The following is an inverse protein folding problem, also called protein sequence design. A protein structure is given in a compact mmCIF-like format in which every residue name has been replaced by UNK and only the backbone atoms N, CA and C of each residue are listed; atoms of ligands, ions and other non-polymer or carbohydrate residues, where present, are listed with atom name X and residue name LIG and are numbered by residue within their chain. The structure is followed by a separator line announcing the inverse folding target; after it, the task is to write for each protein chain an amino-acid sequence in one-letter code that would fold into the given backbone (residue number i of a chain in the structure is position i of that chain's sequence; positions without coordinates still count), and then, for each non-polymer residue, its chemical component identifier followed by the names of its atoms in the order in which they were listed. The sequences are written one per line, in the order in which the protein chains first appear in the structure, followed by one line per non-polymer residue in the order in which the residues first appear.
data_IF_512550839997
#
_entry.id   IF_512550839997
#
_cell.length_a   1.000
_cell.length_b   1.000
_cell.length_c   1.000
_cell.angle_alpha   90.00
_cell.angle_beta   90.00
_cell.angle_gamma   90.00
#
_symmetry.space_group_name_H-M   'P 1'
#
loop_
_entity.id
_entity.type
_entity.pdbx_description
1 polymer ?
#
# COMPACT_ATOMS: atom_id res chain seq x y z
N UNK A 1 -21.01 14.15 23.46
CA UNK A 1 -20.85 14.87 22.16
C UNK A 1 -19.30 14.28 21.84
N UNK A 2 -19.12 13.93 20.37
CA UNK A 2 -17.80 13.56 19.67
C UNK A 2 -17.39 14.54 19.40
N UNK A 3 -15.93 15.09 20.37
CA UNK A 3 -15.53 16.57 19.29
C UNK A 3 -15.20 16.38 18.03
N UNK A 4 -15.81 16.76 17.35
CA UNK A 4 -15.01 16.94 15.69
C UNK A 4 -13.71 17.77 15.73
N UNK A 5 -12.51 16.54 15.31
CA UNK A 5 -11.07 17.10 15.53
C UNK A 5 -11.27 18.04 14.33
N UNK A 6 -11.01 18.92 13.96
CA UNK A 6 -10.58 20.23 12.82
C UNK A 6 -9.31 19.58 12.72
N UNK A 7 -8.92 19.03 11.13
CA UNK A 7 -7.41 18.69 10.66
C UNK A 7 -7.39 19.69 9.71
N UNK A 8 -5.90 20.25 9.79
CA UNK A 8 -5.54 21.42 9.20
C UNK A 8 -5.40 20.59 7.45
N UNK A 9 -5.30 21.84 6.51
CA UNK A 9 -5.35 20.81 5.21
C UNK A 9 -3.89 20.11 5.09
N UNK A 10 -2.66 20.55 5.85
CA UNK A 10 -1.53 19.68 5.79
C UNK A 10 -1.65 18.33 6.76
N UNK A 11 -2.30 18.45 7.75
CA UNK A 11 -2.32 16.94 8.76
C UNK A 11 -3.55 15.70 7.50
N UNK A 12 -4.38 16.55 6.23
CA UNK A 12 -4.85 15.89 5.58
C UNK A 12 -4.18 15.25 4.33
N UNK A 13 -3.40 16.29 4.00
CA UNK A 13 -2.46 15.71 2.96
C UNK A 13 -1.64 14.92 2.96
N UNK A 14 -0.75 14.67 4.63
CA UNK A 14 -0.34 13.65 4.85
C UNK A 14 -0.73 12.55 5.02
N UNK A 15 -1.93 12.76 5.23
CA UNK A 15 -2.71 11.09 5.44
C UNK A 15 -2.98 10.57 3.85
N UNK A 16 -3.05 11.28 2.77
CA UNK A 16 -2.67 10.55 1.29
C UNK A 16 -1.37 10.15 1.53
N UNK A 17 -0.12 10.56 2.12
CA UNK A 17 1.29 9.90 1.63
C UNK A 17 1.57 9.13 2.19
N UNK A 18 2.01 7.85 1.82
CA UNK A 18 2.58 6.85 2.55
C UNK A 18 3.59 7.06 3.96
N UNK A 19 3.29 6.52 4.89
CA UNK A 19 3.71 7.07 6.29
C UNK A 19 5.61 7.53 5.79
N UNK A 20 6.30 6.40 5.67
CA UNK A 20 7.45 6.24 4.64
C UNK A 20 8.29 7.30 4.02
N UNK A 21 7.38 7.67 3.41
CA UNK A 21 7.85 8.96 2.58
C UNK A 21 7.78 10.26 2.77
N UNK A 22 7.10 10.24 4.39
CA UNK A 22 6.81 11.84 5.06
C UNK A 22 8.30 12.59 5.35
N UNK A 23 9.37 11.40 5.78
CA UNK A 23 10.30 12.05 6.17
C UNK A 23 11.24 12.82 4.86
N UNK A 24 11.10 12.38 3.51
CA UNK A 24 11.89 12.47 2.38
C UNK A 24 11.11 14.24 2.06
N UNK A 25 9.79 14.33 2.52
CA UNK A 25 9.07 15.45 1.26
C UNK A 25 9.04 16.79 2.56
N UNK A 26 9.38 16.48 4.01
CA UNK A 26 10.22 17.99 4.72
C UNK A 26 11.34 18.57 4.58
N UNK A 27 12.36 17.47 4.13
CA UNK A 27 13.73 18.22 3.90
C UNK A 27 13.77 18.66 2.43
N UNK A 28 12.49 18.98 1.10
CA UNK A 28 12.67 18.94 0.53
C UNK A 28 13.90 18.52 -0.94
N UNK A 29 14.11 17.15 -0.31
CA UNK A 29 14.77 15.93 -0.73
C UNK A 29 13.85 15.07 -1.60
N UNK A 30 13.16 15.19 -3.11
CA UNK A 30 12.56 14.66 -3.27
C UNK A 30 13.61 13.29 -4.40
N UNK A 31 15.12 13.52 -4.75
CA UNK A 31 16.06 12.85 -5.02
C UNK A 31 16.23 11.56 -4.23
N UNK A 32 16.39 12.35 -2.78
CA UNK A 32 16.72 11.35 -1.99
C UNK A 32 16.18 9.79 -1.55
N UNK A 33 14.77 9.66 -2.04
CA UNK A 33 13.38 8.68 -1.99
C UNK A 33 14.29 7.96 -3.57
N UNK A 34 14.99 8.07 -4.23
CA UNK A 34 15.24 7.77 -5.10
C UNK A 34 16.52 6.39 -5.02
N UNK A 35 16.31 5.73 -4.80
CA UNK A 35 17.44 4.40 -4.68
C UNK A 35 17.19 2.83 -5.29
N UNK A 36 18.14 2.49 -5.81
CA UNK A 36 18.02 0.69 -5.73
C UNK A 36 18.26 0.00 -4.47
N UNK A 37 17.10 -0.35 -4.03
CA UNK A 37 16.78 -1.46 -2.64
C UNK A 37 16.38 -2.31 -2.39
N UNK A 38 16.95 -3.75 -1.16
CA UNK A 38 15.90 -4.51 -1.26
C UNK A 38 14.97 -4.41 -0.79
N UNK A 39 13.62 -4.51 -1.34
CA UNK A 39 12.36 -4.29 -0.70
C UNK A 39 11.72 -5.53 -0.71
N UNK A 40 10.70 -5.96 0.41
CA UNK A 40 9.31 -6.85 0.06
C UNK A 40 8.62 -6.38 -0.68
N UNK A 41 7.52 -6.97 -1.67
CA UNK A 41 6.42 -5.92 -2.45
C UNK A 41 5.30 -7.35 -2.18
N UNK A 42 4.04 -6.78 -1.78
CA UNK A 42 2.83 -7.56 -1.66
C UNK A 42 1.72 -6.96 -2.58
N UNK A 43 1.30 -7.79 -3.45
CA UNK A 43 0.20 -7.34 -4.10
C UNK A 43 -1.17 -8.32 -3.52
N UNK A 44 -2.26 -7.59 -3.21
CA UNK A 44 -3.55 -8.14 -2.74
C UNK A 44 -4.49 -7.72 -3.81
N UNK A 45 -4.92 -8.60 -4.25
CA UNK A 45 -6.52 -8.41 -5.57
C UNK A 45 -7.39 -8.91 -4.36
N UNK A 46 -7.95 -7.56 -4.34
CA UNK A 46 -9.49 -7.96 -2.75
C UNK A 46 -10.45 -8.27 -3.82
N UNK A 47 -11.31 -8.69 -4.70
CA UNK A 47 -12.38 -9.08 -5.33
C UNK A 47 -13.38 -8.32 -5.22
N UNK A 48 -13.05 -6.90 -5.27
CA UNK A 48 -14.18 -6.19 -5.23
C UNK A 48 -14.00 -4.98 -6.54
N UNK A 49 -14.90 -5.04 -7.44
CA UNK A 49 -15.61 -4.66 -8.54
C UNK A 49 -15.26 -2.77 -8.28
N UNK A 50 -14.95 -1.94 -9.67
CA UNK A 50 -15.23 -0.65 -9.69
C UNK A 50 -16.57 -0.50 -9.34
N UNK A 51 -17.78 -1.03 -9.61
CA UNK A 51 -18.78 -0.68 -9.91
C UNK A 51 -19.73 -0.53 -8.42
N UNK A 52 -19.36 -1.52 -7.45
CA UNK A 52 -19.70 -0.91 -5.93
C UNK A 52 -18.70 0.62 -5.18
N UNK A 53 -18.28 0.70 -6.22
CA UNK A 53 -17.61 2.52 -5.41
C UNK A 53 -19.29 3.63 -6.42
N UNK A 54 -20.03 3.17 -6.86
CA UNK A 54 -21.46 3.86 -7.09
C UNK A 54 -22.43 3.85 -5.70
N UNK A 55 -22.46 3.02 -5.28
CA UNK A 55 -23.09 3.46 -4.04
C UNK A 55 -22.68 3.48 -2.53
N UNK A 56 -23.54 4.73 -1.51
CA UNK A 56 -23.27 4.54 -0.23
C UNK A 56 -22.04 3.47 0.32
N UNK A 57 -23.15 1.80 -0.07
CA UNK A 57 -22.94 0.97 0.92
C UNK A 57 -21.96 0.30 0.65
N UNK A 58 -21.54 0.04 -0.89
CA UNK A 58 -20.31 -0.44 -1.73
C UNK A 58 -19.19 0.34 -0.95
N UNK A 59 -19.24 1.88 -0.76
CA UNK A 59 -18.05 2.57 -0.81
C UNK A 59 -18.15 2.15 0.51
N UNK A 60 -18.73 2.10 1.66
CA UNK A 60 -18.67 1.85 3.45
C UNK A 60 -18.27 0.59 3.44
N UNK A 61 -18.25 -0.57 2.20
CA UNK A 61 -17.66 -2.07 2.33
C UNK A 61 -16.60 -1.73 1.67
N UNK A 62 -15.58 -1.18 1.01
CA UNK A 62 -14.79 -1.17 0.08
C UNK A 62 -13.63 -0.41 1.42
N UNK A 63 -14.27 0.85 2.01
CA UNK A 63 -13.79 1.16 3.68
C UNK A 63 -13.01 0.20 4.56
N UNK A 64 -14.35 -0.36 4.89
CA UNK A 64 -13.93 -1.62 6.01
C UNK A 64 -12.87 -2.66 5.38
N UNK A 65 -12.92 -3.17 4.19
CA UNK A 65 -11.50 -3.93 3.32
C UNK A 65 -10.18 -3.26 3.67
N UNK A 66 -10.29 -1.76 2.91
CA UNK A 66 -8.94 -1.24 2.92
C UNK A 66 -8.23 -0.61 4.39
N UNK A 67 -9.18 -0.54 5.18
CA UNK A 67 -9.09 -0.16 6.63
C UNK A 67 -8.64 -1.49 7.64
N UNK A 68 -9.05 -2.78 6.83
CA UNK A 68 -9.10 -4.19 7.82
C UNK A 68 -7.08 -4.33 6.97
N UNK A 69 -7.07 -4.12 6.09
CA UNK A 69 -5.42 -4.82 5.02
C UNK A 69 -4.48 -3.52 5.68
N UNK A 70 -5.12 -2.01 5.49
CA UNK A 70 -4.17 -1.18 6.19
C UNK A 70 -3.67 -1.44 7.70
N UNK A 71 -4.73 -1.56 8.55
CA UNK A 71 -4.30 -2.18 10.31
C UNK A 71 -3.32 -3.74 10.32
N UNK A 72 -3.34 -4.37 9.29
CA UNK A 72 -2.52 -5.95 9.31
C UNK A 72 -1.34 -5.06 8.63
N UNK A 73 -1.24 -4.23 7.79
CA UNK A 73 0.21 -3.75 7.18
C UNK A 73 1.44 -3.23 8.38
N UNK A 74 -0.34 -2.29 9.16
CA UNK A 74 1.12 -1.05 9.65
C UNK A 74 1.48 -1.89 11.36
N UNK A 75 0.77 -3.07 11.64
CA UNK A 75 1.18 -3.48 12.83
C UNK A 75 2.51 -4.15 12.39
N UNK A 76 2.67 -5.13 11.44
CA UNK A 76 4.10 -5.00 10.70
C UNK A 76 4.88 -4.81 10.18
N UNK A 77 4.38 -3.33 10.27
CA UNK A 77 5.51 -1.91 9.87
C UNK A 77 5.73 -2.06 8.57
N UNK A 78 5.04 -2.51 7.44
CA UNK A 78 4.61 -2.53 6.00
C UNK A 78 4.43 -0.98 5.86
N UNK A 79 4.62 -0.72 4.63
CA UNK A 79 3.84 0.60 4.00
C UNK A 79 2.95 0.46 2.88
N UNK A 80 1.54 0.78 2.97
CA UNK A 80 0.58 0.81 2.22
C UNK A 80 0.81 1.90 1.04
N UNK A 81 1.53 1.61 -0.24
CA UNK A 81 1.44 2.12 -1.03
C UNK A 81 0.85 2.91 -2.05
N UNK A 82 -0.12 2.13 -2.47
CA UNK A 82 -1.09 2.75 -3.20
C UNK A 82 -2.29 1.68 -3.42
N UNK A 83 -3.47 2.02 -3.80
CA UNK A 83 -4.85 1.02 -3.98
C UNK A 83 -5.02 1.44 -5.36
N UNK A 84 -5.18 0.59 -6.48
CA UNK A 84 -5.59 0.55 -7.86
C UNK A 84 -7.12 0.39 -8.22
N UNK A 85 -7.73 0.64 -8.55
CA UNK A 85 -9.16 -0.25 -8.96
C UNK A 85 -9.40 0.29 -10.36
N UNK A 86 -9.30 -0.62 -11.05
CA UNK A 86 -9.53 -0.30 -12.75
C UNK A 86 -10.71 -1.72 -13.19
N UNK A 87 -10.68 -1.85 -14.30
CA UNK A 87 -11.73 -2.90 -14.83
C UNK A 87 -11.28 -4.21 -14.58
N UNK A 88 -10.12 -4.60 -14.06
CA UNK A 88 -9.45 -5.55 -14.05
C UNK A 88 -9.86 -5.97 -12.17
N UNK A 89 -10.28 -5.35 -11.51
CA UNK A 89 -10.62 -5.23 -10.13
C UNK A 89 -9.97 -3.87 -9.25
N UNK A 90 -10.10 -4.40 -7.77
CA UNK A 90 -9.28 -3.67 -7.27
C UNK A 90 -7.54 -4.63 -6.61
N UNK A 91 -6.68 -3.92 -6.42
CA UNK A 91 -5.26 -4.30 -5.83
C UNK A 91 -4.78 -3.28 -5.22
N UNK A 92 -4.42 -3.77 -4.02
CA UNK A 92 -3.32 -2.81 -2.79
C UNK A 92 -1.93 -3.38 -3.09
N UNK A 93 -1.08 -2.28 -3.03
CA UNK A 93 0.64 -2.69 -3.29
C UNK A 93 0.62 -2.18 -1.85
N UNK A 94 1.49 -3.15 -1.13
CA UNK A 94 2.42 -2.96 -0.06
C UNK A 94 3.36 -3.28 0.01
N UNK A 95 4.39 -2.50 0.56
CA UNK A 95 5.70 -2.27 0.74
C UNK A 95 6.51 -2.56 2.18
N UNK A 96 7.33 -3.12 2.23
CA UNK A 96 8.70 -3.82 3.46
C UNK A 96 9.81 -2.93 3.31
N UNK A 97 10.72 -2.66 4.14
CA UNK A 97 12.44 -2.32 3.83
C UNK A 97 12.04 -0.63 3.02
N UNK A 98 11.25 -0.09 3.50
CA UNK A 98 11.33 1.09 3.01
C UNK A 98 11.87 2.12 4.99
N UNK A 99 13.10 2.81 4.68
CA UNK A 99 13.48 3.65 5.58
C UNK A 99 12.23 4.46 6.09
N UNK A 100 12.35 4.48 7.44
CA UNK A 100 13.44 3.98 8.45
C UNK A 100 12.16 2.93 8.84
N UNK A 101 11.27 1.90 8.26
CA UNK A 101 11.11 1.09 8.70
C UNK A 101 11.38 -0.57 7.94
N UNK A 102 12.89 -0.13 7.85
CA UNK A 102 13.88 -1.63 7.20
C UNK A 102 13.90 -2.61 8.38
N UNK A 103 14.15 -3.93 8.46
CA UNK A 103 14.05 -4.68 8.98
C UNK A 103 14.75 -5.87 7.98
N UNK A 104 15.36 -6.90 8.75
CA UNK A 104 16.54 -8.23 8.54
C UNK A 104 15.27 -9.38 8.05
N UNK A 105 13.87 -9.10 8.73
CA UNK A 105 13.10 -10.07 9.12
C UNK A 105 11.44 -9.65 7.85
N UNK A 106 12.15 -8.09 7.10
CA UNK A 106 10.57 -7.79 6.29
C UNK A 106 9.91 -8.84 5.53
N UNK A 107 10.51 -9.69 4.48
CA UNK A 107 10.14 -10.76 3.96
C UNK A 107 9.14 -11.92 5.05
N UNK A 108 9.48 -12.38 6.22
CA UNK A 108 8.96 -12.68 7.01
C UNK A 108 7.51 -12.08 7.47
N UNK A 109 7.30 -10.48 7.81
CA UNK A 109 6.87 -9.55 7.95
C UNK A 109 5.77 -9.76 7.16
N UNK A 110 5.88 -9.81 6.01
CA UNK A 110 5.06 -9.65 4.67
C UNK A 110 4.57 -11.08 4.47
N UNK A 111 4.93 -11.72 4.56
CA UNK A 111 4.27 -13.50 4.73
C UNK A 111 3.04 -13.24 6.01
N UNK A 112 3.39 -13.24 7.21
CA UNK A 112 2.80 -13.46 8.01
C UNK A 112 1.30 -12.06 7.91
N UNK A 113 1.42 -10.76 7.22
CA UNK A 113 0.66 -9.77 7.44
C UNK A 113 -0.58 -10.16 6.17
N UNK A 114 0.11 -11.14 5.21
CA UNK A 114 -0.59 -11.72 3.80
C UNK A 114 -1.42 -12.90 4.43
N UNK A 115 -0.90 -13.71 5.21
CA UNK A 115 -1.87 -14.77 6.78
C UNK A 115 -2.93 -14.09 7.41
N UNK A 116 -2.60 -12.78 8.05
CA UNK A 116 -3.73 -12.22 9.09
C UNK A 116 -5.08 -11.66 7.71
N UNK A 117 -4.30 -10.53 6.86
CA UNK A 117 -5.42 -9.98 5.94
C UNK A 117 -6.30 -11.25 5.16
N UNK A 118 -6.06 -12.41 4.50
CA UNK A 118 -6.55 -13.54 4.73
C UNK A 118 -7.97 -13.42 5.65
N UNK A 119 -7.06 -13.99 6.74
CA UNK A 119 -7.73 -14.55 8.01
C UNK A 119 -8.96 -12.83 8.15
N UNK A 120 -8.78 -12.29 8.23
CA UNK A 120 -9.55 -11.08 8.95
C UNK A 120 -10.53 -10.34 7.24
N UNK A 121 -10.25 -10.47 6.82
CA UNK A 121 -10.99 -10.22 4.77
C UNK A 121 -12.29 -11.45 5.10
N UNK A 122 -11.60 -12.77 5.24
CA UNK A 122 -12.84 -13.61 5.37
C UNK A 122 -13.94 -13.46 6.20
N UNK A 123 -13.48 -13.06 7.72
CA UNK A 123 -14.62 -12.49 8.71
C UNK A 123 -16.06 -11.75 7.92
N UNK A 124 -15.09 -11.06 7.11
CA UNK A 124 -16.11 -10.31 6.00
C UNK A 124 -16.81 -10.58 4.75
N UNK A 125 -16.54 -11.96 4.60
CA UNK A 125 -16.97 -12.31 3.22
C UNK A 125 -16.46 -11.98 2.23
N UNK A 126 -14.95 -11.72 2.19
CA UNK A 126 -14.47 -11.46 1.17
C UNK A 126 -13.02 -12.08 0.65
N UNK A 127 -12.95 -12.02 -0.22
CA UNK A 127 -11.54 -12.88 -0.71
C UNK A 127 -10.80 -11.85 -0.72
N UNK A 128 -9.35 -12.34 -1.09
CA UNK A 128 -8.13 -12.22 -1.50
C UNK A 128 -7.03 -12.85 -2.20
N UNK A 129 -6.70 -12.75 -3.16
CA UNK A 129 -5.25 -13.29 -3.63
C UNK A 129 -3.81 -12.40 -3.36
N UNK A 130 -2.93 -13.04 -2.91
CA UNK A 130 -2.09 -12.52 -2.79
C UNK A 130 -0.67 -13.07 -3.42
N UNK A 131 -0.06 -12.38 -3.61
CA UNK A 131 1.39 -12.43 -4.42
C UNK A 131 2.52 -11.66 -3.62
N UNK A 132 3.61 -12.11 -3.02
CA UNK A 132 4.90 -11.82 -2.05
C UNK A 132 6.14 -12.22 -3.31
N UNK A 133 6.74 -11.10 -3.09
CA UNK A 133 7.93 -11.19 -4.34
C UNK A 133 8.97 -10.50 -3.11
N UNK A 134 10.75 -10.94 -2.92
CA UNK A 134 11.94 -9.81 -2.31
C UNK A 134 12.65 -9.74 -3.00
N UNK A 135 13.35 -8.81 -3.03
CA UNK A 135 14.63 -8.44 -3.95
C UNK A 135 14.60 -7.12 -4.44
N UNK A 136 16.15 -7.08 -4.96
CA UNK A 136 16.51 -5.52 -5.51
C UNK A 136 15.66 -4.85 -6.24
N UNK A 137 15.00 -3.62 -6.06
CA UNK A 137 14.33 -3.07 -6.80
C UNK A 137 14.44 -1.15 -6.81
N UNK A 138 14.33 -1.09 -8.01
CA UNK A 138 13.88 0.87 -7.68
C UNK A 138 13.06 1.44 -6.82
N UNK A 139 12.60 2.10 -6.15
CA UNK A 139 11.88 2.71 -5.16
C UNK A 139 12.36 4.42 -5.42
N UNK A 140 11.30 5.22 -5.68
CA UNK A 140 11.65 6.79 -5.74
C UNK A 140 10.29 7.28 -6.00
N UNK A 141 10.19 8.28 -6.24
CA UNK A 141 9.05 9.60 -6.62
C UNK A 141 9.68 9.91 -8.10
N UNK A 142 8.30 9.43 -8.89
CA UNK A 142 8.30 9.40 -10.44
C UNK A 142 7.33 10.17 -10.86
N UNK A 143 8.04 11.19 -12.07
CA UNK A 143 6.60 12.07 -12.85
C UNK A 143 7.55 13.19 -12.90
N UNK A 144 6.72 14.62 -13.18
CA UNK A 144 7.50 15.50 -13.54
C UNK A 144 7.08 16.92 -12.69
N UNK A 145 8.05 18.05 -12.31
CA UNK A 145 7.41 19.43 -11.93
C UNK A 145 6.75 19.71 -12.60
N UNK A 146 5.34 19.92 -12.13
CA UNK A 146 4.20 20.95 -11.89
C UNK A 146 3.31 19.65 -12.60
N UNK A 147 3.46 18.53 -12.85
CA UNK A 147 2.69 17.51 -12.50
C UNK A 147 2.39 16.49 -11.74
N UNK A 148 1.75 15.32 -11.95
CA UNK A 148 1.53 14.74 -10.96
C UNK A 148 3.11 13.58 -10.48
N UNK A 149 3.20 13.84 -9.62
CA UNK A 149 3.91 12.97 -8.62
C UNK A 149 3.53 11.95 -8.13
N UNK A 150 4.25 10.54 -8.09
CA UNK A 150 4.08 9.36 -7.22
C UNK A 150 5.26 8.64 -7.14
N UNK A 151 4.87 7.94 -5.69
CA UNK A 151 5.99 7.18 -5.02
C UNK A 151 6.15 6.03 -6.06
N UNK A 152 6.73 4.88 -6.54
CA UNK A 152 6.31 4.21 -7.43
C UNK A 152 7.78 2.93 -7.04
N UNK A 153 7.64 1.52 -6.82
CA UNK A 153 8.23 0.95 -6.79
C UNK A 153 8.59 0.03 -8.44
N UNK A 154 9.72 -0.18 -8.84
CA UNK A 154 10.07 -0.65 -10.07
C UNK A 154 11.19 -1.97 -10.51
N UNK A 155 10.88 -3.10 -10.76
CA UNK A 155 11.49 -3.81 -11.31
C UNK A 155 11.06 -5.04 -11.43
N UNK A 156 11.78 -6.19 -11.04
CA UNK A 156 11.07 -7.90 -11.62
C UNK A 156 10.20 -8.50 -10.36
N UNK A 157 11.22 -7.60 -9.28
CA UNK A 157 10.62 -7.83 -7.98
C UNK A 157 8.93 -7.58 -8.01
N UNK A 158 8.40 -6.19 -8.27
CA UNK A 158 7.21 -6.01 -8.18
C UNK A 158 6.66 -6.47 -9.25
N UNK A 159 7.03 -6.90 -10.38
CA UNK A 159 6.31 -7.85 -11.63
C UNK A 159 5.72 -9.21 -11.02
N UNK A 160 6.83 -9.70 -10.60
CA UNK A 160 7.14 -11.04 -9.62
C UNK A 160 5.79 -11.08 -8.92
N UNK A 161 5.54 -10.42 -8.07
CA UNK A 161 4.38 -10.23 -7.07
C UNK A 161 3.09 -10.22 -7.42
N UNK A 162 3.30 -9.58 -8.58
CA UNK A 162 1.86 -9.01 -9.47
C UNK A 162 1.41 -10.63 -10.17
N UNK A 163 2.49 -10.95 -10.71
CA UNK A 163 2.30 -12.62 -11.64
C UNK A 163 1.84 -13.71 -10.56
N UNK A 164 2.32 -13.37 -9.16
CA UNK A 164 1.92 -14.86 -8.13
C UNK A 164 0.67 -14.37 -7.56
N UNK A 165 0.51 -12.83 -7.39
CA UNK A 165 -1.18 -12.69 -6.99
C UNK A 165 -2.11 -13.30 -8.07
N UNK A 166 -1.93 -13.32 -9.48
CA UNK A 166 -2.44 -13.41 -11.07
C UNK A 166 -2.73 -14.96 -11.09
N UNK A 167 -1.92 -15.88 -10.92
CA UNK A 167 -1.74 -17.41 -10.96
C UNK A 167 -3.19 -18.40 -9.79
#
# INVERSE_FOLDING_TARGET
MKQFQVFTAEEKLKACVPAAIIPYLRIGEEEFGASNRSLTVMFASLGVELSSAETDEGLAHIQNIVTTVQEQVYRLQGSLNKLVMDDKGSTLICLWGLSPFSHEDDAARAILTGFNIIKELTKINTWCNIGISSGECFSGVVGTAGARKEFSVLGDVANLAARIMGS
#
